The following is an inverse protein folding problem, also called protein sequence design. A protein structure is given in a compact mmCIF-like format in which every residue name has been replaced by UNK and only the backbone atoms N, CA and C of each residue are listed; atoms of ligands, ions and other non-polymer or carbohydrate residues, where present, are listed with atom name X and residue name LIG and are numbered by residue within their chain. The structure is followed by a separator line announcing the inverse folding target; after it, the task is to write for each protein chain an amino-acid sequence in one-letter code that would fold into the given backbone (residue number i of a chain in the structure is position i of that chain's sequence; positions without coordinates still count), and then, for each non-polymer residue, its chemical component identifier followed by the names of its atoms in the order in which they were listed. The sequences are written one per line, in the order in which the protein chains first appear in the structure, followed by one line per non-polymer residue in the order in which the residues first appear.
data_IF_666111974128
#
_entry.id   IF_666111974128
#
_cell.length_a   1.000
_cell.length_b   1.000
_cell.length_c   1.000
_cell.angle_alpha   90.00
_cell.angle_beta   90.00
_cell.angle_gamma   90.00
#
_symmetry.space_group_name_H-M   'P 1'
#
loop_
_entity.id
_entity.type
_entity.pdbx_description
1 polymer ?
#
# COMPACT_ATOMS: atom_id res chain seq x y z
N UNK A 1 -35.13 4.62 -41.83
CA UNK A 1 -33.58 4.29 -42.13
C UNK A 1 -33.34 4.14 -40.71
N UNK A 2 -32.47 3.36 -40.46
CA UNK A 2 -33.20 3.05 -38.33
C UNK A 2 -31.56 3.70 -38.26
N UNK A 3 -31.89 4.26 -36.90
CA UNK A 3 -30.18 5.10 -36.51
C UNK A 3 -30.11 4.09 -35.09
N UNK A 4 -28.49 3.85 -35.78
CA UNK A 4 -27.25 3.14 -34.85
C UNK A 4 -27.53 3.54 -33.76
N UNK A 5 -27.71 3.62 -32.41
CA UNK A 5 -27.63 3.54 -31.44
C UNK A 5 -26.28 2.76 -31.14
N UNK A 6 -25.36 2.79 -31.16
CA UNK A 6 -23.87 2.97 -30.50
C UNK A 6 -24.17 2.67 -28.95
N UNK A 7 -24.08 1.93 -28.44
CA UNK A 7 -23.98 1.32 -27.29
C UNK A 7 -22.89 2.11 -26.41
N UNK A 8 -23.44 2.94 -25.46
CA UNK A 8 -22.25 3.65 -24.54
C UNK A 8 -22.21 2.93 -23.32
N UNK A 9 -21.01 1.40 -23.91
CA UNK A 9 -20.30 0.81 -22.72
C UNK A 9 -18.99 0.96 -22.00
N UNK A 10 -19.47 2.05 -21.19
CA UNK A 10 -18.61 2.42 -20.13
C UNK A 10 -18.62 0.82 -19.22
N UNK A 11 -18.18 0.41 -19.89
CA UNK A 11 -17.47 -1.30 -19.06
C UNK A 11 -16.50 -0.85 -17.88
N UNK A 12 -16.81 -0.42 -16.54
CA UNK A 12 -16.07 -0.45 -15.58
C UNK A 12 -15.25 -1.64 -15.18
N UNK A 13 -14.24 -1.64 -15.69
CA UNK A 13 -13.18 -3.00 -15.69
C UNK A 13 -13.29 -3.94 -14.30
N UNK A 14 -14.42 -4.37 -13.88
CA UNK A 14 -14.28 -5.05 -12.95
C UNK A 14 -13.01 -5.54 -12.81
N UNK A 15 -12.20 -5.62 -11.89
CA UNK A 15 -10.95 -6.21 -11.90
C UNK A 15 -10.60 -7.79 -11.55
N UNK A 16 -11.38 -8.46 -12.15
CA UNK A 16 -10.89 -10.26 -11.90
C UNK A 16 -9.33 -10.83 -11.67
N UNK A 17 -9.40 -11.37 -10.72
CA UNK A 17 -8.03 -12.55 -10.83
C UNK A 17 -8.40 -13.73 -11.29
N UNK A 18 -7.23 -13.94 -12.19
CA UNK A 18 -7.45 -14.79 -13.50
C UNK A 18 -7.48 -14.02 -14.98
N UNK A 19 -8.10 -12.84 -15.19
CA UNK A 19 -8.06 -12.53 -16.66
C UNK A 19 -6.55 -11.39 -17.21
N UNK A 20 -5.75 -12.18 -16.16
CA UNK A 20 -4.52 -11.35 -16.81
C UNK A 20 -3.51 -12.14 -16.58
N UNK A 21 -2.95 -12.14 -17.66
CA UNK A 21 -1.51 -13.19 -18.38
C UNK A 21 -0.57 -13.14 -17.04
N UNK A 22 -0.13 -12.54 -15.95
CA UNK A 22 0.81 -11.89 -15.39
C UNK A 22 0.15 -11.26 -13.85
N UNK A 23 0.62 -11.70 -12.83
CA UNK A 23 0.31 -11.25 -11.69
C UNK A 23 1.00 -9.58 -11.35
N UNK A 24 1.64 -9.18 -12.02
CA UNK A 24 1.89 -7.69 -12.25
C UNK A 24 1.12 -7.04 -13.58
N UNK A 25 0.48 -7.79 -14.30
CA UNK A 25 -0.51 -6.76 -14.98
C UNK A 25 -1.71 -6.68 -14.24
N UNK A 26 -2.29 -7.60 -13.29
CA UNK A 26 -3.19 -7.09 -12.52
C UNK A 26 -3.13 -5.80 -11.66
N UNK A 27 -1.77 -5.87 -11.09
CA UNK A 27 -1.61 -4.78 -9.81
C UNK A 27 -1.03 -3.35 -10.18
N UNK A 28 -0.58 -3.61 -11.81
CA UNK A 28 -0.96 -2.49 -12.47
C UNK A 28 -2.31 -1.73 -13.21
N UNK A 29 -3.16 -2.80 -13.59
CA UNK A 29 -4.39 -2.40 -13.43
C UNK A 29 -5.30 -2.08 -12.09
N UNK A 30 -4.70 -2.73 -11.31
CA UNK A 30 -5.23 -1.88 -9.89
C UNK A 30 -5.05 -0.88 -9.34
N UNK A 31 -3.85 -0.28 -9.47
CA UNK A 31 -3.34 0.73 -8.80
C UNK A 31 -3.44 2.08 -9.73
N UNK A 32 -3.85 2.03 -11.01
CA UNK A 32 -5.27 2.89 -11.77
C UNK A 32 -6.58 2.89 -11.14
N UNK A 33 -7.16 1.88 -10.10
CA UNK A 33 -8.65 1.67 -9.87
C UNK A 33 -8.51 2.29 -8.47
N UNK A 34 -7.33 2.12 -7.70
CA UNK A 34 -7.50 2.25 -6.53
C UNK A 34 -7.27 3.76 -5.87
N UNK A 35 -7.77 4.41 -5.16
CA UNK A 35 -7.70 5.39 -4.52
C UNK A 35 -6.56 5.74 -3.55
N UNK A 36 -5.23 6.12 -3.22
CA UNK A 36 -5.11 6.36 -2.10
C UNK A 36 -4.89 7.33 -2.01
N UNK A 37 -4.96 7.72 -0.27
CA UNK A 37 -5.02 8.87 0.15
C UNK A 37 -3.85 10.08 0.19
N UNK A 38 -4.15 11.09 -0.69
CA UNK A 38 -2.77 12.11 -0.70
C UNK A 38 -1.92 12.15 0.71
N UNK A 39 -2.77 12.32 2.25
CA UNK A 39 -2.24 12.15 3.05
C UNK A 39 -2.32 11.09 4.43
N UNK A 40 -1.49 10.63 4.57
CA UNK A 40 -1.04 9.43 5.30
C UNK A 40 -0.56 9.42 6.87
N UNK A 41 -1.40 9.16 7.86
CA UNK A 41 -0.45 9.02 9.38
C UNK A 41 -0.09 7.81 9.15
N UNK A 42 1.46 7.82 10.04
CA UNK A 42 2.26 6.93 10.40
C UNK A 42 1.77 6.57 11.78
N UNK A 43 1.05 5.29 11.96
CA UNK A 43 0.16 4.90 13.22
C UNK A 43 1.74 3.90 13.80
N UNK A 44 2.42 3.53 13.16
CA UNK A 44 3.42 2.24 14.17
C UNK A 44 4.41 2.27 12.73
N UNK A 45 6.19 1.38 13.41
CA UNK A 45 6.62 0.69 12.12
C UNK A 45 7.48 -0.24 12.94
N UNK A 46 7.89 -1.13 12.43
CA UNK A 46 7.69 -2.57 12.09
C UNK A 46 9.13 -2.94 11.36
N UNK A 47 10.31 -3.39 11.94
CA UNK A 47 11.69 -3.49 11.16
C UNK A 47 12.19 -4.69 11.83
N UNK A 48 13.01 -5.34 11.21
CA UNK A 48 13.74 -6.77 11.69
C UNK A 48 14.81 -6.75 10.49
N UNK A 49 15.36 -7.86 10.59
CA UNK A 49 16.24 -9.21 9.50
C UNK A 49 16.00 -9.88 9.42
N UNK A 50 15.96 -10.21 7.95
CA UNK A 50 15.78 -11.32 7.30
C UNK A 50 16.89 -12.39 7.33
N UNK A 51 16.66 -13.79 6.91
CA UNK A 51 18.04 -14.73 6.99
C UNK A 51 18.85 -14.27 8.27
N UNK A 52 18.87 -13.55 9.40
CA UNK A 52 19.95 -13.34 10.46
C UNK A 52 21.12 -14.27 10.66
N UNK A 53 22.33 -13.89 10.68
CA UNK A 53 23.84 -14.84 10.79
C UNK A 53 24.07 -15.33 9.22
N UNK A 54 23.23 -15.05 8.28
CA UNK A 54 22.99 -15.96 6.85
C UNK A 54 23.83 -14.88 5.47
N UNK A 55 24.85 -15.22 4.70
CA UNK A 55 25.23 -14.51 4.11
C UNK A 55 24.40 -13.42 3.17
N UNK A 56 22.94 -14.37 2.69
CA UNK A 56 21.46 -13.44 2.51
C UNK A 56 20.79 -12.42 3.70
N UNK A 57 21.86 -11.96 4.69
CA UNK A 57 21.12 -11.27 5.80
C UNK A 57 20.58 -10.19 4.82
N UNK A 58 19.29 -9.38 5.34
CA UNK A 58 18.87 -8.17 4.76
C UNK A 58 18.13 -7.91 5.75
N UNK A 59 18.22 -6.45 5.92
CA UNK A 59 17.04 -5.63 6.91
C UNK A 59 16.00 -5.39 6.02
N UNK A 60 14.48 -5.11 6.77
CA UNK A 60 13.42 -4.94 6.16
C UNK A 60 13.03 -4.25 6.84
N UNK A 61 11.61 -2.93 6.33
CA UNK A 61 10.88 -2.61 7.48
C UNK A 61 9.42 -2.05 6.72
N UNK A 62 8.23 -2.22 7.64
CA UNK A 62 7.01 -1.60 6.89
C UNK A 62 6.31 -0.93 7.97
N UNK A 63 5.90 0.80 7.12
CA UNK A 63 5.08 1.29 8.13
C UNK A 63 3.26 0.84 8.40
N UNK A 64 3.03 1.00 9.10
CA UNK A 64 1.73 0.91 9.37
C UNK A 64 0.94 2.37 9.32
N UNK A 65 0.14 1.99 8.58
CA UNK A 65 -0.46 3.52 8.08
C UNK A 65 -2.24 3.82 8.45
N UNK A 66 -2.72 4.93 8.19
CA UNK A 66 -4.22 5.27 8.00
C UNK A 66 -4.53 6.84 7.03
N UNK A 67 -5.62 6.64 6.68
CA UNK A 67 -5.55 7.93 6.24
C UNK A 67 -5.80 9.04 7.23
N UNK A 68 -5.45 10.36 7.31
CA UNK A 68 -5.45 11.25 8.22
C UNK A 68 -6.77 11.08 8.53
N UNK A 69 -7.56 11.79 7.26
CA UNK A 69 -9.02 12.27 7.50
C UNK A 69 -9.85 11.36 8.13
N UNK A 70 -9.88 10.32 7.74
CA UNK A 70 -10.71 9.23 8.25
C UNK A 70 -10.15 8.80 9.75
N UNK A 71 -9.07 9.38 10.08
CA UNK A 71 -8.10 8.63 10.98
C UNK A 71 -8.75 10.09 12.18
N UNK A 72 -9.18 11.46 12.39
CA UNK A 72 -9.34 12.36 12.85
C UNK A 72 -10.87 12.36 12.95
N UNK A 73 -11.99 11.68 11.93
CA UNK A 73 -12.84 11.07 12.36
C UNK A 73 -13.37 9.89 13.17
N UNK A 74 -12.28 9.35 13.32
CA UNK A 74 -12.54 8.16 14.39
C UNK A 74 -11.88 8.29 15.67
N UNK A 75 -10.97 9.87 15.61
CA UNK A 75 -10.63 10.52 17.07
C UNK A 75 -11.63 11.02 17.37
N UNK A 76 -12.46 11.63 15.86
CA UNK A 76 -13.26 12.91 17.12
C UNK A 76 -14.52 11.88 17.92
N UNK A 77 -14.95 10.69 17.68
CA UNK A 77 -15.63 9.85 18.72
C UNK A 77 -14.39 8.37 20.14
N UNK A 78 -13.53 9.02 19.73
CA UNK A 78 -12.74 8.24 20.43
C UNK A 78 -12.29 6.60 20.32
N UNK A 79 -12.42 6.17 18.85
CA UNK A 79 -12.55 4.99 18.06
C UNK A 79 -11.16 4.97 17.34
N UNK A 80 -10.01 5.75 17.52
CA UNK A 80 -9.37 5.63 16.72
C UNK A 80 -8.81 3.95 16.08
N UNK A 81 -8.69 3.08 16.86
CA UNK A 81 -8.64 1.78 17.16
C UNK A 81 -9.57 0.78 16.48
N UNK A 82 -10.25 1.89 15.66
CA UNK A 82 -11.21 0.71 14.52
C UNK A 82 -11.20 1.08 13.05
N UNK A 83 -10.41 2.31 13.18
CA UNK A 83 -9.67 2.99 11.96
C UNK A 83 -9.17 2.22 10.97
N UNK A 84 -9.50 2.11 9.44
CA UNK A 84 -8.96 1.11 9.17
C UNK A 84 -7.41 1.43 8.38
N UNK A 85 -6.02 0.17 8.76
CA UNK A 85 -4.76 0.97 8.57
C UNK A 85 -4.63 -0.29 7.01
N UNK A 86 -3.67 0.36 6.69
CA UNK A 86 -3.05 -0.47 5.30
C UNK A 86 -1.52 -0.84 5.59
N UNK A 87 -0.16 -1.25 5.20
CA UNK A 87 0.60 -1.32 5.34
C UNK A 87 1.53 -0.33 4.04
N UNK A 88 2.72 -0.12 4.43
CA UNK A 88 3.60 0.56 3.22
C UNK A 88 4.97 -0.47 3.66
N UNK A 89 5.59 -1.01 2.78
CA UNK A 89 6.41 -1.63 3.11
C UNK A 89 8.30 -1.65 2.36
N UNK A 90 8.94 -0.51 3.11
CA UNK A 90 10.24 -0.58 2.53
C UNK A 90 10.86 -1.15 1.95
N UNK A 91 10.80 -0.79 0.54
CA UNK A 91 11.69 -1.27 -0.74
C UNK A 91 13.26 -0.37 -0.28
N UNK A 92 14.42 -1.73 -0.23
CA UNK A 92 15.38 -0.90 -0.13
C UNK A 92 15.97 -0.70 1.08
N UNK A 93 15.06 -0.65 2.50
CA UNK A 93 15.64 -0.78 3.59
C UNK A 93 16.76 -1.31 4.16
N UNK A 94 17.76 -0.23 4.67
CA UNK A 94 19.46 -0.24 4.94
C UNK A 94 19.92 0.07 6.35
N UNK A 95 18.78 -0.41 7.23
CA UNK A 95 18.46 -0.11 8.58
C UNK A 95 18.68 1.59 9.25
N UNK A 96 17.98 1.85 8.30
CA UNK A 96 17.52 3.60 8.58
C UNK A 96 17.08 4.04 9.71
N UNK A 97 16.98 4.73 10.35
CA UNK A 97 16.15 5.05 11.72
C UNK A 97 14.77 5.71 10.91
N UNK A 98 13.49 5.46 11.72
CA UNK A 98 12.21 5.15 11.50
C UNK A 98 11.32 5.87 12.72
N UNK A 99 12.07 6.60 13.46
CA UNK A 99 11.70 6.97 14.73
C UNK A 99 10.78 8.50 14.38
N UNK A 100 11.24 9.34 13.52
CA UNK A 100 11.11 10.34 12.87
C UNK A 100 10.03 10.15 11.88
N UNK A 101 9.48 9.28 11.64
CA UNK A 101 7.73 8.85 10.41
C UNK A 101 6.95 8.39 11.85
N UNK A 102 6.85 8.23 12.92
CA UNK A 102 6.11 7.76 14.16
C UNK A 102 5.64 8.87 14.09
N UNK A 103 4.07 8.88 14.07
CA UNK A 103 2.86 9.96 14.23
C UNK A 103 3.15 10.64 13.27
N UNK A 104 3.88 10.90 12.13
CA UNK A 104 4.04 11.65 11.19
C UNK A 104 2.73 11.89 10.29
N UNK A 105 2.31 12.63 9.43
CA UNK A 105 1.14 12.49 8.11
C UNK A 105 2.70 12.86 6.97
N UNK A 106 2.77 11.96 6.03
CA UNK A 106 3.45 11.90 4.75
C UNK A 106 2.41 11.96 3.45
N UNK A 107 3.33 11.98 2.37
CA UNK A 107 3.09 11.99 1.29
C UNK A 107 3.89 10.56 0.44
N UNK A 108 3.38 9.63 0.26
CA UNK A 108 4.12 8.84 -1.02
C UNK A 108 4.17 9.43 -2.61
N UNK A 109 5.14 10.29 -2.55
CA UNK A 109 5.74 10.88 -4.13
C UNK A 109 5.74 9.78 -5.15
N UNK A 110 6.08 8.42 -5.00
CA UNK A 110 5.99 7.07 -5.71
C UNK A 110 5.89 5.69 -5.18
N UNK A 111 5.61 4.86 -5.61
CA UNK A 111 4.86 3.46 -4.92
C UNK A 111 4.68 2.50 -6.10
N UNK A 112 4.59 1.56 -5.53
CA UNK A 112 4.04 0.20 -6.55
C UNK A 112 3.16 -0.42 -5.68
N UNK A 113 2.51 -1.51 -5.80
CA UNK A 113 1.68 -2.41 -5.35
C UNK A 113 2.36 -3.93 -5.60
N UNK A 114 2.34 -4.06 -4.57
CA UNK A 114 2.78 -5.97 -4.01
C UNK A 114 1.72 -7.01 -3.29
N UNK A 115 1.83 -7.99 -4.00
CA UNK A 115 1.05 -9.26 -3.25
C UNK A 115 1.84 -9.21 -1.06
N UNK A 116 1.00 -9.19 -0.42
CA UNK A 116 1.30 -9.75 0.54
C UNK A 116 1.07 -11.42 0.66
N UNK A 117 1.97 -12.10 0.59
CA UNK A 117 2.34 -13.74 0.35
C UNK A 117 2.29 -14.34 2.21
N UNK A 118 1.19 -15.45 2.40
CA UNK A 118 1.97 -16.24 3.13
C UNK A 118 3.11 -17.32 3.40
N UNK A 119 3.04 -17.81 4.03
CA UNK A 119 4.56 -18.82 4.28
C UNK A 119 4.39 -20.19 3.23
N UNK A 120 3.16 -20.29 2.04
CA UNK A 120 3.10 -21.46 1.20
C UNK A 120 3.29 -20.48 -0.02
N UNK A 121 3.89 -19.20 -0.09
CA UNK A 121 4.06 -18.23 -0.93
C UNK A 121 2.05 -17.51 -1.71
N UNK A 122 0.95 -18.05 -0.74
CA UNK A 122 -0.32 -17.87 -1.82
C UNK A 122 -0.52 -16.57 -1.66
N UNK A 123 -1.39 -15.70 -1.83
CA UNK A 123 -1.59 -13.89 -2.09
C UNK A 123 -2.73 -14.10 -0.83
N UNK A 124 -2.68 -12.94 0.25
CA UNK A 124 -3.46 -13.24 1.36
C UNK A 124 -3.98 -11.63 1.72
N UNK A 125 -2.79 -10.84 0.83
CA UNK A 125 -3.67 -9.06 1.03
C UNK A 125 -2.60 -8.84 -0.15
N UNK A 126 -2.56 -7.15 -0.35
CA UNK A 126 -1.97 -6.10 -1.01
C UNK A 126 -1.60 -5.18 0.37
N UNK A 127 0.18 -4.76 -0.14
CA UNK A 127 0.55 -3.75 0.58
C UNK A 127 1.12 -2.87 -0.63
N UNK A 128 1.44 -1.36 -0.32
CA UNK A 128 1.86 -0.46 -0.91
C UNK A 128 3.50 -0.64 -0.80
N UNK A 129 4.21 -0.68 -1.81
CA UNK A 129 6.24 -0.73 -1.76
C UNK A 129 6.24 0.41 -2.05
N UNK A 130 7.24 1.33 -1.07
CA UNK A 130 8.09 2.59 -1.58
C UNK A 130 8.94 2.79 -1.07
N UNK A 131 9.99 3.61 -1.70
CA UNK A 131 11.26 3.77 -0.99
C UNK A 131 11.67 5.18 -0.27
N UNK A 132 12.09 4.70 1.25
CA UNK A 132 12.18 5.65 1.94
C UNK A 132 12.68 7.19 1.90
N UNK A 133 13.45 7.39 0.33
CA UNK A 133 13.71 8.55 0.14
C UNK A 133 12.34 9.05 -1.11
N UNK A 134 11.38 8.55 -1.51
CA UNK A 134 10.24 8.61 -2.01
C UNK A 134 9.00 9.15 -1.00
N UNK A 135 9.28 9.20 0.43
CA UNK A 135 8.29 9.20 1.19
C UNK A 135 8.77 11.04 1.68
N UNK A 136 7.99 11.87 1.69
CA UNK A 136 7.99 12.95 2.84
C UNK A 136 6.58 13.31 3.77
N UNK A 137 7.61 14.51 4.64
CA UNK A 137 7.30 14.90 5.69
C UNK A 137 6.20 16.10 5.25
N UNK A 138 5.30 15.82 5.84
CA UNK A 138 3.55 16.51 5.71
C UNK A 138 4.28 18.37 6.68
#
# INVERSE_FOLDING_TARGET
MQRQRGINMSKEKNLIVGNYDRAKAFLDALSTSVDIPAEIKVIDTNNGIINEGQENQRSWASLTCVDVELYEQFASIAKEGYCPTFRVRLKNYQNENLDGLINADIVLNKYDLSFVLDKLKQPVGIALVAELADIALK
#
